data_IF_425130680333
#
_entry.id   IF_425130680333
#
_cell.length_a   1.000
_cell.length_b   1.000
_cell.length_c   1.000
_cell.angle_alpha   90.00
_cell.angle_beta   90.00
_cell.angle_gamma   90.00
#
_symmetry.space_group_name_H-M   'P 1'
#
loop_
_entity.id
_entity.type
_entity.pdbx_description
1 polymer ?
#
# COMPACT_ATOMS: atom_id res chain seq x y z
N UNK A 1 22.51 -4.35 -8.99
CA UNK A 1 22.94 -5.44 -10.19
C UNK A 1 23.18 -4.22 -11.35
N UNK A 2 24.17 -4.76 -12.63
CA UNK A 2 24.37 -3.89 -13.85
C UNK A 2 23.25 -3.94 -14.36
N UNK A 3 23.14 -3.27 -15.68
CA UNK A 3 21.91 -3.03 -16.83
C UNK A 3 21.79 -4.31 -17.65
N UNK A 4 22.77 -5.77 -17.62
CA UNK A 4 22.78 -6.70 -18.32
C UNK A 4 22.45 -7.93 -17.67
N UNK A 5 22.88 -7.71 -16.19
CA UNK A 5 22.16 -8.06 -15.85
C UNK A 5 20.53 -8.57 -14.99
N UNK A 6 20.30 -7.17 -15.20
CA UNK A 6 18.75 -6.85 -14.36
C UNK A 6 17.77 -7.00 -15.89
N UNK A 7 18.55 -6.81 -17.47
CA UNK A 7 17.51 -7.20 -18.20
C UNK A 7 17.39 -9.16 -17.84
N UNK A 8 18.50 -9.68 -17.63
CA UNK A 8 17.89 -11.10 -17.08
C UNK A 8 17.32 -11.46 -16.49
N UNK A 9 17.44 -10.65 -15.12
CA UNK A 9 16.30 -10.50 -14.02
C UNK A 9 14.52 -10.38 -14.61
N UNK A 10 14.69 -9.24 -15.37
CA UNK A 10 13.40 -9.39 -16.21
C UNK A 10 12.69 -10.44 -16.71
N UNK A 11 13.49 -11.10 -17.95
CA UNK A 11 13.18 -11.97 -18.25
C UNK A 11 13.00 -13.03 -17.49
N UNK A 12 13.82 -13.26 -16.38
CA UNK A 12 13.57 -14.34 -15.62
C UNK A 12 11.86 -14.38 -14.88
N UNK A 13 11.65 -12.98 -14.52
CA UNK A 13 10.63 -12.53 -14.02
C UNK A 13 9.18 -13.15 -14.33
N UNK A 14 9.38 -12.15 -15.85
CA UNK A 14 8.47 -12.81 -17.11
C UNK A 14 8.06 -14.35 -17.54
N UNK A 15 9.17 -14.91 -17.48
CA UNK A 15 9.03 -16.57 -17.77
C UNK A 15 8.28 -16.81 -16.45
N UNK A 16 8.95 -16.37 -15.20
CA UNK A 16 8.46 -17.31 -13.70
C UNK A 16 7.00 -16.94 -13.62
N UNK A 17 6.09 -16.24 -14.05
CA UNK A 17 4.86 -15.64 -13.53
C UNK A 17 4.21 -15.58 -14.95
N UNK A 18 4.95 -16.17 -16.01
CA UNK A 18 4.25 -16.41 -17.26
C UNK A 18 3.29 -15.51 -17.82
N UNK A 19 3.93 -14.15 -17.66
CA UNK A 19 3.66 -12.74 -17.93
C UNK A 19 4.33 -11.81 -18.93
N UNK A 20 3.58 -10.85 -19.84
CA UNK A 20 3.72 -9.73 -20.81
C UNK A 20 3.85 -8.17 -20.31
N UNK A 21 3.62 -8.21 -18.67
CA UNK A 21 4.26 -7.19 -17.97
C UNK A 21 5.11 -6.01 -18.21
N UNK A 22 5.08 -4.90 -18.49
CA UNK A 22 6.12 -3.78 -19.18
C UNK A 22 7.46 -3.96 -18.42
N UNK A 23 8.83 -4.08 -18.56
CA UNK A 23 9.75 -4.24 -17.72
C UNK A 23 9.80 -2.86 -16.88
N UNK A 24 9.28 -2.01 -16.93
CA UNK A 24 9.50 -0.88 -16.32
C UNK A 24 8.49 -0.90 -14.53
N UNK A 25 7.15 -2.11 -14.57
CA UNK A 25 7.13 -2.31 -13.49
C UNK A 25 7.51 -3.45 -12.51
N UNK A 26 8.23 -4.23 -13.27
CA UNK A 26 9.00 -5.07 -12.73
C UNK A 26 10.10 -4.68 -12.35
N UNK A 27 10.85 -3.24 -13.02
CA UNK A 27 11.74 -2.64 -12.27
C UNK A 27 11.45 -1.96 -11.14
N UNK A 28 10.48 -1.49 -10.73
CA UNK A 28 9.48 -0.46 -9.91
C UNK A 28 9.64 -1.58 -8.72
N UNK A 29 9.14 -2.81 -8.73
CA UNK A 29 8.98 -3.98 -7.72
C UNK A 29 10.33 -4.37 -7.54
N UNK A 30 11.22 -4.12 -8.35
CA UNK A 30 13.10 -4.68 -7.85
C UNK A 30 12.86 -3.63 -7.38
N UNK A 31 12.83 -2.34 -7.55
CA UNK A 31 13.53 -1.33 -6.58
C UNK A 31 13.05 -1.23 -5.54
N UNK A 32 11.64 -1.86 -4.89
CA UNK A 32 11.01 -1.62 -4.20
C UNK A 32 11.89 -2.53 -2.81
N UNK A 33 11.97 -3.77 -3.38
CA UNK A 33 12.43 -4.72 -2.71
C UNK A 33 13.85 -4.80 -2.32
N UNK A 34 14.78 -3.83 -3.02
CA UNK A 34 15.97 -2.79 -2.73
C UNK A 34 15.72 -2.70 -1.58
N UNK A 35 14.71 -1.51 -1.51
CA UNK A 35 14.56 -0.46 -0.56
C UNK A 35 14.08 -1.39 0.46
N UNK A 36 13.66 -2.45 0.92
CA UNK A 36 12.80 -2.86 1.68
C UNK A 36 13.75 -3.94 2.49
N UNK A 37 14.84 -4.35 1.73
CA UNK A 37 16.28 -5.41 1.94
C UNK A 37 17.16 -4.35 2.45
N UNK A 38 17.36 -3.51 2.29
CA UNK A 38 18.04 -2.39 3.56
C UNK A 38 17.78 -1.97 4.49
N UNK A 39 16.53 -1.92 4.47
CA UNK A 39 15.68 -1.44 5.54
C UNK A 39 15.85 -2.24 6.64
N UNK A 40 15.62 -4.19 5.89
CA UNK A 40 16.16 -5.09 6.67
C UNK A 40 17.03 -5.11 7.71
N UNK A 41 18.24 -4.76 6.46
CA UNK A 41 19.53 -4.67 7.43
C UNK A 41 20.07 -4.05 7.81
N UNK A 42 19.15 -2.56 7.96
CA UNK A 42 19.88 -1.59 9.06
C UNK A 42 19.04 -1.99 10.32
N UNK A 43 17.82 -2.59 10.15
CA UNK A 43 16.97 -2.95 11.75
C UNK A 43 17.57 -3.76 12.26
N UNK A 44 18.49 -4.66 11.53
CA UNK A 44 18.56 -5.91 12.07
C UNK A 44 19.93 -5.31 12.63
N UNK A 45 20.68 -4.47 12.32
CA UNK A 45 21.95 -3.40 12.83
C UNK A 45 21.69 -3.09 14.05
N UNK A 46 20.16 -2.52 14.03
CA UNK A 46 19.81 -1.56 15.28
C UNK A 46 19.76 -0.06 15.33
N UNK A 47 19.83 -0.02 13.72
CA UNK A 47 20.50 1.54 13.31
C UNK A 47 18.63 2.55 12.72
N UNK A 48 17.80 2.06 12.99
CA UNK A 48 16.07 2.51 12.40
C UNK A 48 15.24 2.38 13.32
N UNK A 49 15.47 2.36 14.86
CA UNK A 49 14.87 2.12 15.79
C UNK A 49 13.17 2.61 16.01
N UNK A 50 13.34 3.97 14.74
CA UNK A 50 11.77 4.42 14.92
C UNK A 50 10.86 4.06 13.55
N UNK A 51 11.77 3.19 12.81
CA UNK A 51 10.77 2.88 11.60
C UNK A 51 10.52 1.66 12.08
N UNK A 52 10.77 0.62 13.09
CA UNK A 52 10.35 -0.32 13.82
C UNK A 52 9.02 -0.11 14.25
N UNK A 53 8.49 1.10 14.28
CA UNK A 53 6.97 1.71 14.74
C UNK A 53 6.41 1.38 13.59
N UNK A 54 6.58 1.42 12.44
CA UNK A 54 5.62 1.71 10.94
C UNK A 54 5.30 -0.05 10.80
N UNK A 55 3.71 0.00 10.88
CA UNK A 55 3.02 -1.08 10.35
C UNK A 55 2.89 -1.39 8.94
N UNK A 56 3.81 -2.27 8.30
CA UNK A 56 3.17 -2.39 7.08
C UNK A 56 1.79 -2.86 6.43
N UNK A 57 1.67 -2.26 5.54
CA UNK A 57 0.02 -2.29 5.11
C UNK A 57 -0.12 -2.00 3.43
N UNK A 58 -1.56 -1.95 3.07
CA UNK A 58 -1.64 -1.36 1.77
C UNK A 58 -1.55 -2.33 0.41
N UNK A 59 -1.13 -2.21 -0.92
CA UNK A 59 -1.76 -3.29 -1.84
C UNK A 59 -0.63 -3.81 -2.39
N UNK A 60 1.05 -3.55 -1.65
CA UNK A 60 2.07 -3.76 -2.14
C UNK A 60 2.05 -5.18 -0.84
N UNK A 61 1.78 -5.02 0.17
CA UNK A 61 1.62 -5.88 1.16
C UNK A 61 0.54 -7.08 0.79
N UNK A 62 -1.00 -6.75 -0.02
CA UNK A 62 -1.67 -7.95 0.22
C UNK A 62 -1.48 -8.56 -1.27
N UNK A 63 -0.79 -7.92 -2.28
CA UNK A 63 -0.40 -9.02 -3.31
C UNK A 63 0.75 -9.72 -3.86
N UNK A 64 1.94 -9.22 -2.20
CA UNK A 64 3.02 -9.60 -1.89
C UNK A 64 3.20 -11.26 -1.26
N UNK A 65 2.01 -10.55 -0.11
CA UNK A 65 1.09 -11.85 1.11
C UNK A 65 0.31 -13.09 0.84
N UNK A 66 -0.56 -12.04 0.49
CA UNK A 66 -1.74 -12.39 0.40
C UNK A 66 -2.30 -13.16 -0.93
N UNK A 67 -1.99 -12.92 -2.44
CA UNK A 67 -2.18 -12.96 -3.01
C UNK A 67 -1.60 -13.74 -3.98
N UNK A 68 -0.20 -14.10 -3.84
CA UNK A 68 0.70 -14.29 -4.65
C UNK A 68 1.01 -13.65 -5.93
N UNK A 69 1.27 -12.16 -5.49
CA UNK A 69 1.45 -11.69 -7.05
C UNK A 69 0.94 -11.76 -7.91
N UNK A 70 -0.51 -11.21 -7.79
CA UNK A 70 -1.46 -11.11 -9.30
C UNK A 70 -1.31 -9.95 -9.69
N UNK A 71 -0.58 -8.83 -9.26
CA UNK A 71 -0.76 -7.29 -9.81
C UNK A 71 0.98 -6.67 -9.11
N UNK A 72 1.18 -6.49 -9.75
CA UNK A 72 1.89 -4.93 -8.88
C UNK A 72 1.50 -4.18 -8.50
N UNK A 73 2.23 -3.61 -7.21
CA UNK A 73 1.91 -2.49 -6.58
C UNK A 73 3.00 -1.75 -6.37
N UNK A 74 2.66 -0.38 -6.12
CA UNK A 74 3.92 0.93 -6.75
C UNK A 74 3.89 1.56 -5.58
N UNK A 75 3.40 1.04 -4.61
CA UNK A 75 3.53 2.40 -3.34
C UNK A 75 3.95 1.52 -2.08
N UNK A 76 4.46 2.14 -1.09
CA UNK A 76 4.79 1.31 0.13
C UNK A 76 3.64 2.44 1.47
N UNK A 77 3.19 1.29 1.92
CA UNK A 77 2.39 1.95 2.78
C UNK A 77 1.87 1.44 4.55
N UNK A 78 2.16 2.22 4.84
CA UNK A 78 2.35 2.47 6.62
C UNK A 78 1.38 2.95 7.45
N UNK A 79 1.03 2.11 8.37
CA UNK A 79 0.58 2.94 9.65
C UNK A 79 1.63 2.91 11.21
N UNK A 80 1.59 4.48 11.86
CA UNK A 80 2.24 4.43 13.16
C UNK A 80 1.64 3.71 13.90
N UNK A 81 2.76 2.75 14.71
CA UNK A 81 2.05 1.87 15.67
C UNK A 81 0.87 2.42 16.69
N UNK A 82 1.80 3.34 17.14
CA UNK A 82 0.78 4.25 18.45
C UNK A 82 -0.23 4.94 18.19
N UNK A 83 -0.66 4.37 16.66
CA UNK A 83 -1.64 5.37 15.98
C UNK A 83 -3.31 5.87 17.01
N UNK A 84 -3.76 4.49 17.30
CA UNK A 84 -5.05 4.12 18.26
C UNK A 84 -4.73 5.51 19.54
N UNK A 85 -3.19 5.48 19.94
CA UNK A 85 -3.16 6.50 20.98
C UNK A 85 -3.12 7.63 20.64
N UNK A 86 -2.81 8.32 19.71
CA UNK A 86 -2.36 9.29 19.14
C UNK A 86 -4.00 10.00 18.91
N UNK A 87 -4.74 9.28 18.40
CA UNK A 87 -6.32 9.58 18.06
C UNK A 87 -6.85 10.28 19.86
N UNK A 88 -6.04 9.39 21.05
CA UNK A 88 -6.88 9.95 22.09
C UNK A 88 -6.12 11.31 22.34
N UNK A 89 -5.50 12.38 22.13
CA UNK A 89 -5.02 12.87 22.32
C UNK A 89 -6.36 14.62 21.95
N UNK A 90 -6.52 14.94 23.53
CA UNK A 90 -7.74 15.95 23.13
C UNK A 90 -7.59 17.04 22.43
N UNK A 91 -6.98 17.41 21.64
CA UNK A 91 -6.84 18.50 20.46
C UNK A 91 -6.13 18.48 19.46
N UNK A 92 -6.61 19.10 18.34
CA UNK A 92 -5.87 18.71 17.15
C UNK A 92 -4.39 19.16 17.04
N UNK A 93 -3.91 20.03 17.74
CA UNK A 93 -2.81 21.34 18.16
C UNK A 93 -1.90 19.67 18.65
N UNK A 94 -2.59 19.37 20.30
CA UNK A 94 -1.68 18.10 20.49
C UNK A 94 -0.95 17.21 19.92
N UNK A 95 -1.95 16.51 18.81
CA UNK A 95 -1.38 15.40 17.60
C UNK A 95 -0.55 16.12 16.76
N UNK A 96 -0.73 17.23 16.10
CA UNK A 96 -0.10 17.79 15.18
C UNK A 96 1.44 18.22 15.72
N UNK A 97 1.89 18.47 17.30
CA UNK A 97 2.70 18.03 17.92
C UNK A 97 3.53 16.73 17.97
N UNK A 98 2.73 15.97 18.62
CA UNK A 98 2.77 14.43 18.64
C UNK A 98 3.25 14.01 17.60
N UNK A 99 2.92 13.99 16.56
CA UNK A 99 3.02 13.51 15.02
C UNK A 99 4.44 14.29 14.64
N UNK A 100 4.70 15.50 14.67
CA UNK A 100 5.89 15.79 14.17
C UNK A 100 6.96 15.60 14.97
N UNK A 101 7.08 15.76 16.02
CA UNK A 101 8.02 14.73 17.09
C UNK A 101 8.34 13.56 16.60
N UNK A 102 7.05 12.42 16.30
CA UNK A 102 7.71 11.34 15.51
C UNK A 102 8.05 10.93 13.91
N UNK A 103 7.56 12.15 13.25
CA UNK A 103 7.93 11.72 11.82
C UNK A 103 9.26 12.49 11.63
N UNK A 104 9.78 13.04 12.66
CA UNK A 104 11.21 13.68 12.31
C UNK A 104 12.41 12.63 12.01
N UNK A 105 12.70 11.98 13.41
CA UNK A 105 13.44 10.56 13.46
C UNK A 105 13.28 9.85 12.34
N UNK A 106 12.09 9.47 12.22
CA UNK A 106 11.57 8.36 10.61
C UNK A 106 12.22 9.08 9.37
N UNK A 107 12.15 10.24 9.30
CA UNK A 107 12.83 11.10 8.25
C UNK A 107 14.34 10.65 7.59
N UNK A 108 14.56 11.12 9.03
CA UNK A 108 16.28 10.91 9.17
C UNK A 108 16.97 9.53 8.88
N UNK A 109 15.83 8.16 9.32
CA UNK A 109 16.27 7.17 9.16
C UNK A 109 16.16 6.35 7.56
N UNK A 110 14.85 6.94 7.00
CA UNK A 110 14.88 6.91 5.80
C UNK A 110 15.70 7.37 4.68
N UNK A 111 16.01 8.46 5.22
CA UNK A 111 17.51 8.75 4.29
C UNK A 111 18.63 8.02 4.52
N UNK A 112 18.88 7.47 5.62
CA UNK A 112 19.98 6.92 5.59
C UNK A 112 19.55 5.43 5.14
N UNK A 113 18.58 4.64 4.98
CA UNK A 113 18.39 3.22 3.79
C UNK A 113 18.73 4.33 2.58
N UNK A 114 18.69 5.20 1.96
CA UNK A 114 18.28 5.62 0.64
C UNK A 114 19.88 6.36 0.45
N UNK A 115 20.60 6.69 1.28
CA UNK A 115 22.00 6.59 1.44
C UNK A 115 22.66 5.48 0.95
N UNK A 116 22.33 4.41 1.67
CA UNK A 116 23.10 2.93 1.65
C UNK A 116 22.48 2.16 0.29
N UNK A 117 21.01 2.33 -0.04
CA UNK A 117 21.04 2.21 -1.52
C UNK A 117 20.68 2.76 -2.86
N UNK A 118 21.32 3.82 -2.62
CA UNK A 118 21.81 4.72 -3.78
C UNK A 118 20.32 5.50 -3.94
N UNK A 119 19.25 5.98 -3.54
CA UNK A 119 18.00 6.58 -3.84
C UNK A 119 18.24 8.06 -3.38
N UNK A 120 17.77 8.97 -4.40
CA UNK A 120 18.02 10.35 -4.03
C UNK A 120 16.64 10.80 -2.93
N UNK A 121 16.88 11.28 -1.69
CA UNK A 121 15.83 11.75 -1.21
C UNK A 121 16.51 12.90 -0.08
N UNK A 122 15.58 13.87 -0.01
CA UNK A 122 16.04 15.10 0.79
C UNK A 122 15.11 15.00 1.99
N UNK A 123 15.52 15.33 3.48
CA UNK A 123 14.97 15.71 4.11
C UNK A 123 14.26 16.93 4.65
N UNK A 124 14.61 17.98 3.80
CA UNK A 124 13.98 18.94 3.42
C UNK A 124 12.62 19.21 3.66
N UNK A 125 11.78 19.74 5.14
CA UNK A 125 10.34 19.38 5.01
C UNK A 125 9.53 20.72 3.92
N UNK A 126 10.33 21.48 3.57
CA UNK A 126 9.75 22.28 2.33
C UNK A 126 10.04 21.67 1.08
N UNK A 127 10.69 21.23 0.73
CA UNK A 127 11.20 20.39 -0.90
C UNK A 127 9.94 19.42 -0.92
N UNK A 128 8.81 19.87 -1.62
CA UNK A 128 7.46 19.45 -1.80
C UNK A 128 7.81 18.06 -3.04
N UNK A 129 8.83 18.11 -3.35
CA UNK A 129 9.34 16.85 -4.51
C UNK A 129 9.52 15.58 -3.56
N UNK A 130 10.33 15.71 -2.52
CA UNK A 130 10.39 14.66 -1.40
C UNK A 130 9.63 14.26 -0.50
N UNK A 131 8.92 15.44 0.27
CA UNK A 131 7.67 15.81 1.30
C UNK A 131 6.84 16.20 1.07
N UNK A 132 5.52 15.44 1.43
CA UNK A 132 4.46 16.08 1.22
C UNK A 132 3.22 15.94 2.43
N UNK A 133 2.67 16.81 3.51
CA UNK A 133 1.96 16.27 4.61
C UNK A 133 0.52 16.59 4.31
N UNK A 134 -0.46 15.94 4.17
CA UNK A 134 -1.96 15.85 4.40
C UNK A 134 -2.22 15.80 5.61
N UNK A 135 -3.68 16.23 5.64
CA UNK A 135 -4.66 16.12 6.42
C UNK A 135 -4.11 16.72 7.76
N UNK A 136 -3.82 17.93 8.30
CA UNK A 136 -3.42 18.22 9.51
C UNK A 136 -2.14 17.50 9.83
N UNK A 137 -1.19 17.18 9.43
CA UNK A 137 -0.09 15.87 9.40
C UNK A 137 -0.27 14.74 9.87
N UNK A 138 -1.65 14.51 9.36
CA UNK A 138 -1.92 13.15 9.99
C UNK A 138 -1.27 12.19 8.14
N UNK A 139 -1.16 12.55 7.73
CA UNK A 139 -0.41 11.86 6.55
C UNK A 139 1.02 12.73 5.76
N UNK A 140 1.98 11.80 6.29
CA UNK A 140 3.01 11.94 5.19
C UNK A 140 3.52 11.35 4.29
N UNK A 141 3.31 12.07 2.92
CA UNK A 141 3.84 11.35 1.82
C UNK A 141 5.31 11.79 1.91
N UNK A 142 6.59 10.56 1.43
CA UNK A 142 7.79 10.20 1.28
C UNK A 142 8.16 9.83 -0.02
N UNK A 143 8.69 10.56 -1.20
CA UNK A 143 8.68 10.45 -2.41
C UNK A 143 10.95 9.74 -2.54
N UNK A 144 10.89 8.72 -2.73
CA UNK A 144 12.36 7.82 -3.20
C UNK A 144 12.69 8.49 -4.16
N UNK A 145 13.93 8.71 -4.75
CA UNK A 145 14.06 8.57 -6.30
C UNK A 145 15.04 7.43 -6.44
N UNK A 146 14.97 6.77 -7.42
CA UNK A 146 15.86 5.93 -8.42
C UNK A 146 15.92 5.98 -9.92
N UNK A 147 17.40 6.41 -10.37
CA UNK A 147 17.32 6.31 -11.83
C UNK A 147 17.31 5.27 -12.41
N UNK A 148 16.26 4.99 -13.26
CA UNK A 148 16.15 4.19 -14.21
C UNK A 148 17.27 2.81 -15.14
N UNK A 149 17.27 1.96 -14.68
CA UNK A 149 18.31 0.69 -15.33
C UNK A 149 18.01 0.81 -16.73
N UNK A 150 16.19 1.03 -17.00
CA UNK A 150 15.68 1.32 -18.36
C UNK A 150 16.06 2.02 -19.16
N UNK A 151 15.23 3.45 -18.42
CA UNK A 151 15.51 4.59 -19.54
C UNK A 151 15.96 5.78 -19.01
N UNK A 152 16.83 5.58 -18.02
CA UNK A 152 17.59 6.77 -17.24
C UNK A 152 16.93 7.70 -16.48
N UNK A 153 15.94 7.57 -16.63
CA UNK A 153 14.65 8.48 -16.56
C UNK A 153 14.49 7.78 -14.42
N UNK A 154 14.40 9.35 -13.97
CA UNK A 154 14.26 8.95 -12.43
C UNK A 154 12.82 8.17 -12.13
N UNK A 155 12.58 7.47 -11.38
CA UNK A 155 11.37 6.56 -10.59
C UNK A 155 11.53 6.85 -9.31
N UNK A 156 10.14 7.39 -9.39
CA UNK A 156 9.76 8.11 -7.57
C UNK A 156 9.17 6.38 -6.95
N UNK A 157 9.37 6.23 -5.80
CA UNK A 157 8.97 4.75 -4.88
C UNK A 157 8.48 5.96 -3.60
N UNK A 158 6.79 5.89 -3.56
CA UNK A 158 6.00 6.87 -2.41
C UNK A 158 5.84 5.75 -1.61
N UNK A 159 6.60 6.33 -0.37
CA UNK A 159 5.81 5.70 1.17
C UNK A 159 5.05 7.01 1.36
N UNK A 160 3.83 6.27 2.00
CA UNK A 160 3.24 6.91 2.68
C UNK A 160 2.57 6.32 4.33
N UNK A 161 2.80 7.53 4.88
CA UNK A 161 2.49 6.96 6.47
C UNK A 161 1.57 7.54 7.11
N UNK A 162 0.71 6.89 7.98
CA UNK A 162 -0.68 7.12 8.46
C UNK A 162 -0.61 7.26 10.30
N UNK A 163 -0.52 8.41 10.74
CA UNK A 163 -0.45 8.53 11.94
C UNK A 163 -1.61 8.21 12.63
N UNK A 164 -3.03 8.70 12.07
CA UNK A 164 -3.87 8.35 13.00
C UNK A 164 -5.69 7.24 11.99
N UNK A 165 -4.26 6.56 11.49
CA UNK A 165 -5.39 5.19 11.13
C UNK A 165 -5.55 4.74 12.52
N UNK A 166 -7.36 4.13 12.91
CA UNK A 166 -7.81 3.39 13.55
C UNK A 166 -7.02 2.06 13.29
N UNK A 167 -6.64 0.86 14.17
CA UNK A 167 -6.17 -0.02 13.88
C UNK A 167 -7.04 -1.44 14.56
N UNK A 168 -8.27 -1.93 14.52
CA UNK A 168 -9.17 -2.92 14.52
C UNK A 168 -8.23 -4.19 15.34
N UNK A 169 -7.61 -4.67 14.30
CA UNK A 169 -7.10 -5.79 14.74
C UNK A 169 -5.74 -6.36 15.04
N UNK A 170 -5.05 -7.19 15.52
CA UNK A 170 -3.97 -7.32 15.95
C UNK A 170 -2.66 -7.64 14.91
N UNK A 171 -2.01 -6.78 14.96
CA UNK A 171 -0.85 -6.95 14.04
C UNK A 171 -0.09 -7.80 14.17
N UNK A 172 0.83 -8.80 13.13
CA UNK A 172 2.03 -9.54 13.46
C UNK A 172 3.05 -9.23 12.51
N UNK A 173 4.67 -9.67 12.69
CA UNK A 173 5.66 -9.63 12.01
C UNK A 173 5.08 -10.81 11.25
N UNK A 174 5.51 -10.84 9.68
CA UNK A 174 5.41 -11.93 9.30
C UNK A 174 6.47 -11.38 7.58
N UNK A 175 7.15 -12.77 7.32
CA UNK A 175 7.79 -12.53 6.27
C UNK A 175 7.57 -11.94 4.96
N UNK A 176 7.99 -10.93 4.24
CA UNK A 176 7.49 -10.23 3.09
C UNK A 176 8.43 -10.51 1.48
N UNK A 177 7.34 -11.46 1.11
CA UNK A 177 7.51 -11.89 -0.17
C UNK A 177 8.17 -11.03 -1.39
N UNK A 178 9.19 -11.85 -2.02
CA UNK A 178 9.43 -10.96 -3.43
C UNK A 178 8.82 -11.55 -4.43
N UNK A 179 8.81 -11.18 -5.63
CA UNK A 179 8.52 -11.67 -6.84
C UNK A 179 8.70 -12.50 -7.09
N UNK A 180 10.06 -13.01 -6.87
CA UNK A 180 10.39 -14.41 -7.22
C UNK A 180 11.33 -14.95 -5.93
N UNK A 181 11.37 -16.00 -6.07
CA UNK A 181 12.39 -16.88 -4.65
C UNK A 181 13.84 -17.02 -5.11
N UNK A 182 14.51 -16.15 -4.23
CA UNK A 182 15.75 -16.19 -4.56
C UNK A 182 16.49 -17.71 -4.98
N UNK A 183 17.39 -17.87 -6.42
CA UNK A 183 17.73 -19.19 -6.75
C UNK A 183 19.48 -18.92 -7.13
N UNK A 184 19.96 -20.07 -7.31
CA UNK A 184 21.69 -20.21 -7.79
C UNK A 184 21.59 -18.76 -8.72
N UNK A 185 20.80 -19.05 -9.88
CA UNK A 185 20.80 -18.18 -10.96
C UNK A 185 20.53 -16.36 -10.85
N UNK A 186 19.77 -16.15 -9.80
CA UNK A 186 19.32 -14.78 -9.67
C UNK A 186 20.58 -14.57 -8.66
N UNK A 187 21.06 -15.41 -8.05
CA UNK A 187 22.35 -15.02 -7.04
C UNK A 187 23.75 -14.74 -8.18
N UNK A 188 23.59 -15.63 -9.29
CA UNK A 188 24.94 -15.31 -10.03
C UNK A 188 24.66 -13.97 -11.07
N UNK A 189 23.84 -13.17 -10.84
CA UNK A 189 23.26 -11.87 -11.94
C UNK A 189 23.37 -10.93 -10.66
N UNK A 190 23.50 -11.27 -9.68
CA UNK A 190 23.58 -10.16 -8.35
C UNK A 190 22.54 -9.67 -7.85
N UNK A 191 21.51 -10.43 -7.77
CA UNK A 191 20.29 -10.49 -7.29
C UNK A 191 20.46 -11.43 -5.61
N UNK A 192 20.82 -10.40 -4.93
CA UNK A 192 20.90 -11.20 -3.40
C UNK A 192 20.68 -9.54 -2.46
N UNK A 193 18.94 -10.10 -2.13
CA UNK A 193 17.90 -9.24 -1.43
C UNK A 193 18.47 -9.88 0.27
N UNK A 194 17.98 -9.76 1.64
CA UNK A 194 18.04 -10.12 2.61
C UNK A 194 16.76 -10.38 2.86
N UNK A 195 16.05 -11.23 3.34
CA UNK A 195 15.22 -11.84 3.80
C UNK A 195 14.64 -10.58 4.66
N UNK A 196 12.92 -9.88 3.74
CA UNK A 196 12.79 -8.90 4.99
C UNK A 196 11.51 -9.60 5.58
N UNK A 197 11.65 -9.04 7.11
CA UNK A 197 10.28 -9.21 8.09
C UNK A 197 9.81 -7.39 8.52
N UNK A 198 8.52 -7.54 8.41
CA UNK A 198 7.51 -6.65 8.73
C UNK A 198 6.72 -7.08 9.96
N UNK A 199 6.05 -5.70 10.73
CA UNK A 199 4.99 -6.07 10.91
C UNK A 199 4.13 -5.33 10.50
N UNK A 200 2.74 -6.44 10.19
CA UNK A 200 2.06 -5.99 8.96
C UNK A 200 0.06 -6.14 9.78
N UNK A 201 -0.52 -5.42 8.53
CA UNK A 201 -1.95 -5.54 9.06
C UNK A 201 -2.43 -6.82 9.08
N UNK A 202 -3.47 -7.64 9.38
CA UNK A 202 -4.17 -9.00 9.15
C UNK A 202 -4.82 -8.64 7.65
N UNK A 203 -5.06 -9.77 7.29
CA UNK A 203 -5.90 -9.97 5.86
C UNK A 203 -7.48 -8.81 6.54
N UNK A 204 -7.52 -9.15 7.56
CA UNK A 204 -9.23 -9.20 7.77
C UNK A 204 -9.01 -7.30 7.95
N UNK A 205 -8.33 -6.85 8.55
CA UNK A 205 -7.91 -5.50 8.35
C UNK A 205 -7.59 -4.62 7.37
N UNK A 206 -7.12 -5.56 6.25
CA UNK A 206 -6.75 -4.94 5.00
C UNK A 206 -8.36 -5.03 4.01
N UNK A 207 -9.19 -6.03 4.20
CA UNK A 207 -10.77 -6.26 3.90
C UNK A 207 -11.47 -5.22 3.99
N UNK A 208 -11.47 -4.81 5.97
CA UNK A 208 -12.14 -3.74 5.90
C UNK A 208 -11.17 -1.92 5.80
N UNK A 209 -10.35 -1.87 5.16
CA UNK A 209 -9.79 -0.88 4.40
C UNK A 209 -9.96 -0.75 3.42
N UNK A 210 -10.36 -1.77 2.55
CA UNK A 210 -11.04 -1.75 1.38
C UNK A 210 -12.08 -1.09 0.92
N UNK A 211 -12.90 -1.81 2.18
CA UNK A 211 -14.62 -1.08 1.89
C UNK A 211 -14.44 0.39 2.22
N UNK A 212 -13.91 0.70 3.40
CA UNK A 212 -13.78 2.02 3.94
C UNK A 212 -13.40 2.84 2.43
N UNK A 213 -11.83 2.51 1.83
CA UNK A 213 -11.43 3.21 0.84
C UNK A 213 -12.35 3.47 -0.38
N UNK A 214 -13.10 2.12 -1.03
CA UNK A 214 -14.05 2.68 -2.26
C UNK A 214 -15.05 3.46 -1.73
N UNK A 215 -16.07 3.45 -0.21
CA UNK A 215 -16.91 4.29 -0.10
C UNK A 215 -16.53 5.53 0.52
N UNK A 216 -15.06 6.22 0.83
CA UNK A 216 -14.61 7.16 1.18
C UNK A 216 -13.66 8.19 0.11
N UNK A 217 -13.12 7.72 -0.96
CA UNK A 217 -12.58 8.40 -1.66
C UNK A 217 -13.75 9.08 -2.69
N UNK A 218 -12.92 10.35 -3.00
CA UNK A 218 -14.07 11.03 -3.62
C UNK A 218 -13.92 10.26 -5.34
N UNK A 219 -12.90 9.68 -5.78
CA UNK A 219 -12.96 8.72 -7.07
C UNK A 219 -12.53 7.19 -6.59
N UNK A 220 -13.55 6.43 -7.36
CA UNK A 220 -13.74 5.10 -7.19
C UNK A 220 -12.36 4.76 -7.70
N UNK A 221 -11.31 3.68 -7.10
CA UNK A 221 -10.32 2.73 -7.81
C UNK A 221 -10.44 1.36 -8.33
N UNK A 222 -10.28 1.29 -9.29
CA UNK A 222 -11.12 -0.14 -9.40
C UNK A 222 -10.22 -1.02 -9.24
N UNK A 223 -8.86 -1.16 -8.94
CA UNK A 223 -7.57 -2.08 -8.08
C UNK A 223 -8.12 -2.50 -6.51
N UNK A 224 -8.91 -1.27 -5.96
CA UNK A 224 -9.53 -1.52 -4.56
C UNK A 224 -10.97 -2.92 -4.58
N UNK A 225 -12.07 -2.94 -5.45
CA UNK A 225 -12.75 -3.90 -6.22
C UNK A 225 -12.03 -4.93 -6.35
N UNK A 226 -11.32 -5.22 -7.28
CA UNK A 226 -10.26 -6.02 -7.94
C UNK A 226 -9.65 -6.58 -6.72
N UNK A 227 -8.75 -6.27 -5.77
CA UNK A 227 -8.45 -6.79 -4.76
C UNK A 227 -9.49 -7.47 -3.45
N UNK A 228 -10.32 -6.99 -3.64
CA UNK A 228 -11.64 -7.55 -3.09
C UNK A 228 -12.14 -9.04 -3.86
N UNK A 229 -12.12 -9.01 -5.42
CA UNK A 229 -12.33 -10.14 -6.11
C UNK A 229 -11.28 -11.19 -5.69
N UNK A 230 -9.75 -10.79 -5.73
CA UNK A 230 -9.42 -11.79 -5.82
C UNK A 230 -8.45 -12.42 -4.25
N UNK A 231 -9.26 -11.69 -3.27
CA UNK A 231 -9.45 -12.01 -1.90
C UNK A 231 -10.34 -12.97 -2.00
N UNK A 232 -12.01 -12.66 -2.39
CA UNK A 232 -13.24 -13.53 -2.36
C UNK A 232 -12.58 -14.51 -3.19
N UNK A 233 -11.91 -14.46 -4.21
CA UNK A 233 -11.85 -15.79 -5.15
C UNK A 233 -10.61 -16.89 -4.37
N UNK A 234 -9.46 -16.25 -3.28
CA UNK A 234 -8.96 -17.07 -3.35
C UNK A 234 -8.72 -17.12 -2.09
N UNK A 235 -8.98 -16.29 -1.14
CA UNK A 235 -8.19 -16.37 0.69
C UNK A 235 -9.70 -16.51 1.90
N UNK A 236 -10.69 -15.81 1.40
CA UNK A 236 -11.72 -15.78 2.09
C UNK A 236 -13.42 -14.56 1.78
N UNK A 237 -14.32 -15.16 2.04
CA UNK A 237 -15.60 -14.40 1.80
C UNK A 237 -15.63 -12.92 2.25
N UNK A 238 -15.39 -12.38 1.18
CA UNK A 238 -15.40 -10.92 1.85
C UNK A 238 -16.81 -10.00 1.64
N UNK A 239 -17.69 -10.63 0.75
CA UNK A 239 -19.61 -10.53 1.33
C UNK A 239 -19.99 -10.95 2.27
N UNK A 240 -19.39 -11.58 3.18
CA UNK A 240 -20.16 -11.78 4.34
C UNK A 240 -19.55 -10.88 5.62
N UNK A 241 -18.24 -10.47 5.31
CA UNK A 241 -17.94 -9.12 6.00
C UNK A 241 -18.96 -8.74 7.15
N UNK A 242 -18.53 -8.47 8.41
CA UNK A 242 -19.28 -7.33 9.74
C UNK A 242 -19.76 -6.34 9.02
N UNK A 243 -21.13 -5.62 8.37
CA UNK A 243 -21.17 -4.35 8.20
C UNK A 243 -20.62 -3.08 8.87
N UNK A 244 -21.11 -4.00 10.18
CA UNK A 244 -20.77 -2.84 11.48
C UNK A 244 -19.18 -2.64 11.88
N UNK A 245 -18.59 -3.53 11.79
CA UNK A 245 -17.20 -3.57 11.92
C UNK A 245 -16.67 -2.82 10.36
N UNK A 246 -17.14 -3.09 9.29
CA UNK A 246 -16.90 -1.99 8.13
C UNK A 246 -17.32 -0.87 8.63
N UNK A 247 -17.94 -0.21 8.74
CA UNK A 247 -18.81 0.79 9.15
C UNK A 247 -18.14 1.56 10.28
N UNK A 248 -17.85 1.33 11.22
CA UNK A 248 -16.98 1.65 12.06
C UNK A 248 -15.32 1.38 12.07
N UNK A 249 -14.61 1.18 10.69
CA UNK A 249 -13.56 1.70 10.31
C UNK A 249 -14.07 2.95 9.35
N UNK A 250 -14.81 3.10 8.82
CA UNK A 250 -15.48 4.44 7.61
C UNK A 250 -15.38 5.37 8.70
N UNK A 251 -16.24 5.37 9.57
CA UNK A 251 -16.44 6.41 10.84
C UNK A 251 -14.90 7.05 11.12
N UNK A 252 -14.28 5.79 11.75
CA UNK A 252 -12.70 6.04 11.89
C UNK A 252 -11.87 7.06 11.39
N UNK A 253 -12.23 7.09 9.85
CA UNK A 253 -11.56 7.86 8.88
C UNK A 253 -11.92 8.92 8.78
N UNK A 254 -13.02 9.80 9.50
CA UNK A 254 -13.07 10.71 9.29
C UNK A 254 -12.55 12.01 10.09
N UNK A 255 -11.54 11.50 11.26
CA UNK A 255 -10.40 12.06 11.99
C UNK A 255 -9.28 12.21 11.43
N UNK A 256 -9.38 11.44 10.01
CA UNK A 256 -7.76 11.61 9.30
C UNK A 256 -8.17 13.47 8.42
N UNK A 257 -9.30 13.08 7.27
CA UNK A 257 -9.98 13.80 7.03
C UNK A 257 -11.65 13.86 7.01
N UNK A 258 -12.09 14.93 7.18
CA UNK A 258 -13.37 15.34 7.30
C UNK A 258 -14.33 15.11 5.71
N UNK A 259 -13.38 15.65 5.04
CA UNK A 259 -14.20 15.07 3.71
C UNK A 259 -14.38 13.55 3.25
N UNK A 260 -13.88 12.85 4.00
CA UNK A 260 -14.10 11.40 3.69
C UNK A 260 -16.23 11.59 4.29
N UNK A 261 -16.49 11.93 5.29
CA UNK A 261 -18.26 12.23 5.26
C UNK A 261 -18.75 12.59 4.36
N UNK A 262 -18.58 13.26 3.20
CA UNK A 262 -18.77 14.18 2.08
C UNK A 262 -18.90 13.58 1.18
N UNK A 263 -17.23 12.19 1.08
CA UNK A 263 -17.47 11.56 -0.01
C UNK A 263 -18.26 10.30 0.19
N UNK A 264 -18.60 10.01 1.07
CA UNK A 264 -19.52 8.62 2.27
C UNK A 264 -21.01 8.95 1.40
N UNK A 265 -21.51 10.27 1.51
CA UNK A 265 -22.69 10.50 1.18
C UNK A 265 -23.01 10.67 -0.49
N UNK A 266 -22.18 11.28 -1.06
CA UNK A 266 -21.52 11.00 -2.51
C UNK A 266 -21.01 9.97 -3.35
N UNK A 267 -21.06 8.75 -2.51
CA UNK A 267 -20.84 7.31 -2.85
C UNK A 267 -22.05 6.86 -2.64
N UNK A 268 -22.75 6.43 -1.62
CA UNK A 268 -23.62 5.96 -1.49
C UNK A 268 -24.86 6.65 -2.28
N UNK A 269 -25.11 7.31 -2.87
CA UNK A 269 -26.05 8.35 -3.67
C UNK A 269 -26.01 7.52 -5.37
N UNK A 270 -24.64 7.68 -5.76
CA UNK A 270 -23.92 7.15 -6.36
C UNK A 270 -24.64 5.55 -6.88
N UNK A 271 -24.43 4.98 -6.16
CA UNK A 271 -24.32 3.18 -5.75
C UNK A 271 -25.83 3.14 -5.69
N UNK A 272 -26.65 4.23 -5.03
CA UNK A 272 -28.49 3.83 -5.15
C UNK A 272 -28.72 4.07 -6.56
N UNK A 273 -28.42 5.16 -7.47
CA UNK A 273 -28.87 5.35 -8.48
C UNK A 273 -28.12 4.67 -10.19
N UNK A 274 -27.34 4.17 -9.70
CA UNK A 274 -26.64 3.09 -10.53
C UNK A 274 -25.00 3.36 -11.35
N UNK A 275 -25.27 5.08 -10.87
CA UNK A 275 -23.67 5.59 -11.92
C UNK A 275 -22.70 5.33 -10.76
N UNK A 276 -22.57 4.24 -9.87
CA UNK A 276 -21.10 4.41 -9.60
C UNK A 276 -20.01 3.47 -9.84
N UNK A 277 -19.26 3.29 -10.21
CA UNK A 277 -18.22 2.42 -11.22
C UNK A 277 -17.22 3.31 -12.13
N UNK A 278 -17.27 4.67 -12.82
CA UNK A 278 -16.70 4.92 -13.50
C UNK A 278 -15.60 4.92 -13.58
N UNK A 279 -14.22 4.55 -13.55
CA UNK A 279 -12.93 4.46 -13.16
C UNK A 279 -11.96 5.03 -14.39
N UNK A 280 -10.93 6.08 -14.30
CA UNK A 280 -10.32 5.80 -15.16
C UNK A 280 -8.87 5.10 -14.58
N UNK A 281 -8.89 4.05 -13.41
CA UNK A 281 -8.15 3.42 -13.02
C UNK A 281 -7.87 1.84 -13.65
N UNK A 282 -7.26 2.23 -14.64
CA UNK A 282 -7.03 0.60 -15.88
C UNK A 282 -6.27 -0.40 -15.06
N UNK A 283 -6.56 -1.35 -14.13
CA UNK A 283 -5.89 -2.34 -13.88
C UNK A 283 -5.05 -3.23 -14.78
N UNK A 284 -5.55 -3.50 -16.04
CA UNK A 284 -4.88 -4.63 -17.16
C UNK A 284 -3.00 -4.32 -16.80
N UNK A 285 -2.62 -3.21 -16.74
CA UNK A 285 -1.52 -2.78 -16.99
C UNK A 285 -0.37 -2.91 -15.95
N UNK A 286 -1.27 -4.15 -14.71
CA UNK A 286 -0.99 -3.87 -13.22
C UNK A 286 -0.87 -5.28 -13.15
N UNK A 287 -2.21 -5.74 -14.13
CA UNK A 287 -2.42 -7.29 -13.86
C UNK A 287 -0.97 -8.57 -13.84
N UNK A 288 -0.49 -9.49 -13.56
CA UNK A 288 0.45 -10.43 -13.51
C UNK A 288 -0.80 -11.74 -14.12
N UNK A 289 -2.35 -11.85 -13.91
CA UNK A 289 -3.01 -12.59 -14.32
C UNK A 289 -4.25 -12.58 -14.89
N UNK A 290 -4.84 -13.10 -15.87
CA UNK A 290 -6.05 -13.27 -16.45
C UNK A 290 -7.21 -12.70 -15.76
N UNK A 291 -8.35 -12.18 -15.86
CA UNK A 291 -9.19 -11.68 -15.79
C UNK A 291 -10.48 -12.18 -16.17
N UNK A 292 -11.47 -13.01 -15.54
CA UNK A 292 -12.04 -13.68 -16.19
C UNK A 292 -13.15 -12.65 -15.92
N UNK A 293 -13.55 -12.04 -16.88
CA UNK A 293 -14.83 -10.79 -16.91
C UNK A 293 -16.05 -10.93 -16.54
N UNK A 294 -16.34 -12.25 -16.97
CA UNK A 294 -17.73 -12.36 -15.78
C UNK A 294 -18.01 -12.96 -14.75
N UNK A 295 -17.13 -13.84 -13.77
CA UNK A 295 -16.72 -13.46 -12.82
C UNK A 295 -16.65 -12.14 -11.93
N UNK A 296 -15.41 -11.36 -12.65
CA UNK A 296 -15.48 -10.08 -11.66
C UNK A 296 -16.42 -9.62 -12.19
N UNK A 297 -16.99 -9.59 -13.35
CA UNK A 297 -18.54 -8.50 -13.35
C UNK A 297 -20.04 -8.83 -12.40
N UNK A 298 -19.68 -10.04 -12.00
CA UNK A 298 -20.64 -11.03 -10.97
C UNK A 298 -20.06 -10.53 -9.48
N UNK A 299 -18.98 -10.56 -9.32
CA UNK A 299 -18.64 -10.29 -8.05
C UNK A 299 -18.90 -9.06 -7.74
N UNK A 300 -18.46 -7.99 -8.84
CA UNK A 300 -19.01 -6.47 -8.27
C UNK A 300 -19.99 -6.21 -8.36
N UNK A 301 -21.09 -6.75 -9.17
CA UNK A 301 -22.60 -6.40 -8.81
C UNK A 301 -23.06 -7.09 -7.39
N UNK A 302 -22.50 -8.08 -7.27
CA UNK A 302 -22.84 -8.46 -5.41
C UNK A 302 -21.91 -7.69 -4.33
N UNK A 303 -21.19 -7.05 -5.00
CA UNK A 303 -20.03 -6.12 -4.19
C UNK A 303 -20.88 -5.04 -3.71
N UNK A 304 -21.90 -4.45 -5.10
CA UNK A 304 -22.10 -3.14 -4.97
C UNK A 304 -23.40 -3.12 -4.42
N UNK A 305 -24.14 -4.26 -4.29
CA UNK A 305 -25.42 -4.47 -3.49
C UNK A 305 -24.76 -4.83 -2.11
N UNK A 306 -23.90 -5.63 -1.34
CA UNK A 306 -23.23 -5.08 -0.64
C UNK A 306 -23.29 -3.87 0.19
N UNK A 307 -22.73 -2.97 -0.45
CA UNK A 307 -21.95 -1.44 -0.38
C UNK A 307 -23.59 -0.37 -0.41
N UNK A 308 -24.32 -0.95 -1.19
CA UNK A 308 -25.52 -0.11 -1.12
C UNK A 308 -26.00 -0.46 0.34
N UNK A 309 -26.03 -2.15 1.12
CA UNK A 309 -26.35 -2.22 2.72
C UNK A 309 -25.34 -1.81 3.68
N UNK A 310 -24.31 -1.59 3.64
CA UNK A 310 -23.26 -0.14 4.53
C UNK A 310 -24.14 1.40 4.21
N UNK A 311 -24.27 1.32 2.82
CA UNK A 311 -24.52 2.76 3.13
C UNK A 311 -25.68 2.91 3.83
N UNK A 312 -26.86 1.80 4.14
CA UNK A 312 -27.85 2.35 4.65
C UNK A 312 -27.72 2.32 6.22
N UNK A 313 -26.51 2.42 6.96
CA UNK A 313 -26.28 2.23 8.41
C UNK A 313 -25.68 3.95 8.63
N UNK A 314 -25.34 4.34 7.34
CA UNK A 314 -25.15 6.57 7.61
C UNK A 314 -26.65 6.83 7.90
N UNK A 315 -27.50 6.36 7.54
CA UNK A 315 -28.87 7.07 8.00
C UNK A 315 -29.09 6.88 9.43
#
# INVERSE_FOLDING_TARGET
MNRTNFKKYISYVKETKKTNIEDQYVEKDYLISVFLSTWQNLKDAGKIPHLDKLIFKGGTLLARNYLDYPRISEYLDFTYEGSNKLRELESKNKREKAILKRITPIIDEIKLICDMAKFGFDTNRTNRKYIMVRNSRAVYTLNVYHQSMITGEEIPIKIEINFLEHIFHDCSEITINNIVTQDLFLKSIGYNLSQIKFRTYPLDEMIIEKYRAILTRDELKERDVFDLYLINKNCKNVLEFDNKLIFKKIESGYMISPDRSNNLEKNCTLLHDGDFGDSDDDISHLSLVEINEKDYAEFTNQLYDKLKDICTMSV
#
